data_IF_923189708363
#
_entry.id   IF_923189708363
#
_cell.length_a   1.000
_cell.length_b   1.000
_cell.length_c   1.000
_cell.angle_alpha   90.00
_cell.angle_beta   90.00
_cell.angle_gamma   90.00
#
_symmetry.space_group_name_H-M   'P 1'
#
loop_
_entity.id
_entity.type
_entity.pdbx_description
1 polymer ?
#
# COMPACT_ATOMS: atom_id res chain seq x y z
N UNK A 1 19.95 -15.61 32.37
CA UNK A 1 18.58 -15.46 31.94
C UNK A 1 17.90 -16.61 31.17
N UNK A 2 17.62 -17.88 31.39
CA UNK A 2 17.05 -18.82 30.82
C UNK A 2 16.81 -19.09 30.17
N UNK A 3 17.59 -19.53 28.69
CA UNK A 3 16.52 -19.14 27.66
C UNK A 3 16.00 -20.61 27.06
N UNK A 4 14.56 -20.69 28.21
CA UNK A 4 13.67 -21.93 27.58
C UNK A 4 12.41 -21.68 27.77
N UNK A 5 12.53 -20.27 27.47
CA UNK A 5 10.60 -19.46 27.73
C UNK A 5 9.97 -20.19 26.48
N UNK A 6 8.96 -21.15 26.44
CA UNK A 6 8.04 -21.72 25.52
C UNK A 6 6.96 -20.99 25.50
N UNK A 7 6.88 -20.51 24.56
CA UNK A 7 5.65 -19.16 24.11
C UNK A 7 4.32 -19.95 23.40
N UNK A 8 3.18 -19.32 23.98
CA UNK A 8 2.01 -19.65 23.45
C UNK A 8 1.86 -19.20 22.00
N UNK A 9 0.59 -20.05 21.46
CA UNK A 9 0.09 -19.02 20.34
C UNK A 9 -0.47 -17.83 20.51
N UNK A 10 -1.18 -18.02 21.90
CA UNK A 10 -1.76 -17.15 22.20
C UNK A 10 -0.44 -15.55 22.51
N UNK A 11 0.49 -16.21 22.82
CA UNK A 11 1.54 -15.21 23.23
C UNK A 11 1.84 -14.49 22.05
N UNK A 12 2.41 -15.62 21.27
CA UNK A 12 2.75 -14.85 19.76
C UNK A 12 1.98 -13.79 18.82
N UNK A 13 1.15 -14.64 19.38
CA UNK A 13 -0.25 -13.66 18.37
C UNK A 13 -0.66 -12.43 19.02
N UNK A 14 -0.15 -12.20 20.31
CA UNK A 14 -0.02 -10.75 21.38
C UNK A 14 1.18 -9.84 20.28
N UNK A 15 2.25 -10.72 20.76
CA UNK A 15 3.45 -9.85 20.75
C UNK A 15 3.70 -9.64 19.02
N UNK A 16 3.34 -10.73 18.07
CA UNK A 16 3.85 -9.88 16.76
C UNK A 16 2.55 -9.46 16.02
N UNK A 17 1.27 -9.13 16.70
CA UNK A 17 0.09 -9.17 16.04
C UNK A 17 -0.29 -9.59 14.45
N UNK A 18 0.08 -11.46 14.82
CA UNK A 18 -0.56 -12.17 14.11
C UNK A 18 -1.11 -12.87 14.35
N UNK A 19 -2.36 -13.43 13.74
CA UNK A 19 -3.60 -13.86 14.10
C UNK A 19 -3.57 -15.41 14.35
N UNK A 20 -4.60 -15.33 15.30
CA UNK A 20 -3.93 -17.31 15.81
C UNK A 20 -4.26 -18.27 14.51
N UNK A 21 -5.06 -18.11 13.65
CA UNK A 21 -5.64 -18.74 12.32
C UNK A 21 -4.30 -18.71 11.18
N UNK A 22 -4.01 -17.54 11.33
CA UNK A 22 -3.02 -16.81 10.35
C UNK A 22 -1.81 -18.02 10.90
N UNK A 23 -1.05 -18.04 12.26
CA UNK A 23 -0.03 -19.07 13.04
C UNK A 23 -0.19 -20.27 12.21
N UNK A 24 -1.91 -20.64 12.94
CA UNK A 24 -1.97 -22.47 12.44
C UNK A 24 -1.56 -22.45 10.86
N UNK A 25 -2.20 -21.94 10.11
CA UNK A 25 -1.94 -21.66 8.82
C UNK A 25 -0.53 -21.67 8.45
N UNK A 26 0.44 -21.19 8.94
CA UNK A 26 1.90 -21.20 8.77
C UNK A 26 2.63 -22.29 9.14
N UNK A 27 1.91 -23.14 9.89
CA UNK A 27 2.50 -24.56 10.92
C UNK A 27 1.89 -25.36 9.52
N UNK A 28 0.72 -25.25 9.36
CA UNK A 28 0.02 -26.19 8.29
C UNK A 28 0.76 -26.26 6.91
N UNK A 29 1.36 -25.43 6.18
CA UNK A 29 2.10 -25.35 4.95
C UNK A 29 3.34 -25.08 5.80
N UNK A 30 4.08 -25.54 6.65
CA UNK A 30 5.53 -25.82 6.91
C UNK A 30 6.40 -24.18 6.98
N UNK A 31 5.70 -23.28 7.08
CA UNK A 31 6.92 -21.74 7.10
C UNK A 31 7.21 -21.80 8.36
N UNK A 32 6.35 -21.60 9.54
CA UNK A 32 6.79 -21.58 11.10
C UNK A 32 6.42 -22.53 11.45
N UNK A 33 6.98 -24.22 11.81
CA UNK A 33 6.49 -24.89 12.52
C UNK A 33 6.44 -24.49 14.20
N UNK A 34 5.60 -25.05 15.25
CA UNK A 34 6.21 -24.95 16.59
C UNK A 34 6.97 -25.90 16.97
N UNK A 35 7.43 -25.36 17.81
CA UNK A 35 9.04 -26.03 18.53
C UNK A 35 8.46 -27.46 19.21
N UNK A 36 7.19 -27.53 19.73
CA UNK A 36 6.70 -28.30 20.58
C UNK A 36 4.84 -28.30 20.12
N UNK A 37 4.60 -29.46 20.40
CA UNK A 37 3.15 -29.53 20.39
C UNK A 37 2.60 -30.25 21.57
N UNK A 38 1.64 -29.76 22.42
CA UNK A 38 1.37 -30.89 23.36
C UNK A 38 0.33 -31.73 22.93
N UNK A 39 0.42 -33.28 23.78
CA UNK A 39 0.04 -34.80 23.39
C UNK A 39 -1.47 -34.41 23.31
N UNK A 40 -1.79 -34.14 24.57
CA UNK A 40 -2.70 -34.55 25.26
C UNK A 40 -4.09 -33.25 24.75
N UNK A 41 -3.40 -32.00 24.81
CA UNK A 41 -4.29 -30.83 23.95
C UNK A 41 -4.08 -30.40 23.50
N UNK A 42 -2.71 -30.91 22.26
CA UNK A 42 -2.86 -30.47 20.92
C UNK A 42 -2.28 -28.72 21.22
N UNK A 43 -1.94 -28.09 21.93
CA UNK A 43 -1.10 -26.97 22.29
C UNK A 43 -0.34 -26.42 21.87
N UNK A 44 0.47 -25.33 21.10
CA UNK A 44 1.37 -25.13 20.41
C UNK A 44 2.56 -24.17 20.75
N UNK A 45 3.78 -24.87 21.35
CA UNK A 45 4.50 -24.59 21.91
C UNK A 45 5.50 -23.70 20.78
N UNK A 46 6.00 -22.45 21.00
CA UNK A 46 7.33 -21.87 20.23
C UNK A 46 8.26 -21.14 20.92
N UNK A 47 9.47 -20.84 20.23
CA UNK A 47 10.59 -21.07 21.56
C UNK A 47 10.89 -19.19 20.40
N UNK A 48 12.42 -18.79 21.27
CA UNK A 48 12.66 -17.42 20.86
C UNK A 48 13.13 -17.15 19.35
N UNK A 49 13.48 -18.29 18.60
CA UNK A 49 14.07 -18.74 17.27
C UNK A 49 12.76 -18.53 16.55
N UNK A 50 11.69 -18.99 16.81
CA UNK A 50 10.53 -19.13 15.66
C UNK A 50 9.87 -17.48 16.01
N UNK A 51 10.01 -16.94 17.03
CA UNK A 51 9.86 -15.67 17.43
C UNK A 51 10.02 -14.35 15.91
N UNK A 52 11.82 -15.23 16.27
CA UNK A 52 12.37 -14.05 15.19
C UNK A 52 11.75 -14.22 13.92
N UNK A 53 12.03 -15.71 13.33
CA UNK A 53 11.02 -16.47 11.90
C UNK A 53 10.18 -15.76 12.00
N UNK A 54 9.20 -15.65 12.85
CA UNK A 54 7.59 -14.96 12.56
C UNK A 54 7.69 -13.67 12.32
N UNK A 55 8.49 -12.77 13.25
CA UNK A 55 8.41 -11.71 13.02
C UNK A 55 9.10 -11.06 11.60
N UNK A 56 10.07 -11.46 11.08
CA UNK A 56 10.86 -11.66 9.69
C UNK A 56 9.55 -11.89 8.42
N UNK A 57 8.66 -13.03 8.87
CA UNK A 57 7.67 -13.28 7.59
C UNK A 57 6.56 -12.27 7.84
N UNK A 58 6.41 -11.70 9.14
CA UNK A 58 5.63 -10.75 8.86
C UNK A 58 5.78 -9.43 8.10
N UNK A 59 7.07 -8.88 7.88
CA UNK A 59 7.81 -8.10 7.77
C UNK A 59 7.81 -7.98 6.08
N UNK A 60 8.40 -9.46 5.53
CA UNK A 60 8.19 -9.23 3.91
C UNK A 60 6.76 -9.58 3.49
N UNK A 61 5.85 -10.08 4.47
CA UNK A 61 4.16 -9.78 4.24
C UNK A 61 3.91 -8.25 3.95
N UNK A 62 4.51 -7.87 4.58
CA UNK A 62 3.98 -5.97 4.59
C UNK A 62 4.53 -5.71 3.47
N UNK A 63 5.72 -6.11 2.50
CA UNK A 63 6.24 -5.75 1.47
C UNK A 63 5.13 -6.37 0.10
N UNK A 64 3.84 -6.92 0.71
CA UNK A 64 3.33 -7.70 -0.30
C UNK A 64 4.04 -9.18 -0.74
N UNK A 65 5.05 -9.42 -0.48
CA UNK A 65 5.22 -10.87 -0.80
C UNK A 65 4.56 -12.16 -0.30
N UNK A 66 4.31 -13.11 -1.29
CA UNK A 66 3.30 -14.32 -1.22
C UNK A 66 4.17 -14.78 -0.43
N UNK A 67 3.29 -15.51 0.38
CA UNK A 67 3.59 -17.24 1.20
C UNK A 67 4.70 -18.05 0.85
N UNK A 68 4.41 -18.10 -0.80
CA UNK A 68 5.16 -19.15 -1.37
C UNK A 68 6.54 -18.71 -1.51
N UNK A 69 6.99 -17.16 -2.19
CA UNK A 69 7.86 -16.35 -2.32
C UNK A 69 8.59 -16.64 -1.03
N UNK A 70 8.26 -16.26 0.06
CA UNK A 70 9.28 -16.26 1.55
C UNK A 70 8.95 -17.93 2.03
N UNK A 71 8.50 -18.82 2.14
CA UNK A 71 8.94 -19.65 2.01
C UNK A 71 9.76 -20.48 0.99
N UNK A 72 9.85 -20.23 0.21
CA UNK A 72 10.82 -20.68 -0.90
C UNK A 72 12.30 -20.14 -0.52
N UNK A 73 12.40 -19.08 0.28
CA UNK A 73 13.50 -18.34 0.36
C UNK A 73 13.94 -18.45 2.13
N UNK A 74 12.87 -18.84 2.98
CA UNK A 74 13.32 -19.44 4.14
C UNK A 74 13.73 -20.71 4.28
N UNK A 75 13.53 -21.50 3.03
CA UNK A 75 13.91 -23.22 3.16
C UNK A 75 15.57 -23.46 2.08
N UNK A 76 15.37 -22.46 1.61
CA UNK A 76 17.12 -21.91 0.69
C UNK A 76 18.25 -21.68 1.88
N UNK A 77 17.88 -21.13 2.72
CA UNK A 77 18.80 -20.47 3.52
C UNK A 77 19.89 -19.71 2.66
N UNK A 78 19.96 -19.05 2.07
CA UNK A 78 20.19 -18.47 0.75
C UNK A 78 20.03 -16.89 0.78
N UNK A 79 20.94 -15.90 1.37
CA UNK A 79 20.81 -14.59 2.12
C UNK A 79 20.57 -13.66 0.53
N UNK A 80 21.44 -14.17 -0.44
CA UNK A 80 21.16 -13.38 -1.68
C UNK A 80 20.08 -13.53 -2.32
N UNK A 81 19.47 -14.78 -2.47
CA UNK A 81 18.41 -15.24 -3.16
C UNK A 81 17.31 -14.03 -2.58
N UNK A 82 17.16 -13.56 -1.11
CA UNK A 82 16.24 -13.13 -0.38
C UNK A 82 16.81 -11.38 -0.79
N UNK A 83 18.09 -11.08 -0.92
CA UNK A 83 18.55 -10.06 -1.73
C UNK A 83 17.93 -9.61 -2.59
N UNK A 84 18.14 -10.65 -3.71
CA UNK A 84 17.52 -10.36 -5.67
C UNK A 84 15.90 -10.18 -5.06
N UNK A 85 14.90 -10.57 -4.27
CA UNK A 85 13.76 -10.58 -4.02
C UNK A 85 13.18 -9.32 -3.79
N UNK A 86 13.95 -9.19 -2.61
CA UNK A 86 14.31 -7.24 -1.53
C UNK A 86 14.40 -6.45 -2.85
N UNK A 87 15.14 -6.40 -3.76
CA UNK A 87 15.48 -5.68 -4.76
C UNK A 87 14.68 -5.43 -5.96
N UNK A 88 13.86 -6.44 -6.44
CA UNK A 88 12.86 -6.85 -7.43
C UNK A 88 12.06 -6.02 -6.84
N UNK A 89 11.78 -6.02 -5.54
CA UNK A 89 10.43 -5.45 -4.98
C UNK A 89 10.21 -4.24 -4.41
N UNK A 90 11.82 -3.45 -4.26
CA UNK A 90 11.94 -2.26 -4.05
C UNK A 90 11.56 -1.46 -5.53
N UNK A 91 12.13 -1.96 -6.94
CA UNK A 91 11.59 -1.95 -8.51
C UNK A 91 10.67 -1.34 -8.22
N UNK A 92 9.50 -2.23 -7.94
CA UNK A 92 7.95 -2.49 -7.98
C UNK A 92 7.93 -1.68 -6.79
N UNK A 93 7.58 -1.36 -5.83
CA UNK A 93 7.56 -0.37 -5.49
C UNK A 93 7.72 1.27 -5.61
N UNK A 94 8.90 1.68 -6.06
CA UNK A 94 9.32 2.91 -6.69
C UNK A 94 8.52 3.03 -8.02
N UNK A 95 8.17 2.09 -9.07
CA UNK A 95 7.10 2.22 -9.92
C UNK A 95 5.43 2.68 -9.33
N UNK A 96 4.95 1.60 -8.44
CA UNK A 96 3.75 2.06 -7.98
C UNK A 96 4.19 3.38 -7.34
N UNK A 97 5.21 4.11 -7.03
CA UNK A 97 4.60 5.65 -6.05
C UNK A 97 5.40 6.51 -7.28
N UNK A 98 6.13 6.00 -8.31
CA UNK A 98 5.70 7.07 -9.38
C UNK A 98 4.67 7.55 -9.85
N UNK A 99 3.53 6.30 -10.39
CA UNK A 99 2.91 6.52 -10.68
C UNK A 99 1.96 7.02 -9.78
N UNK A 100 1.43 6.89 -8.71
CA UNK A 100 0.70 7.54 -7.51
C UNK A 100 0.85 9.04 -7.63
N UNK A 101 2.01 9.44 -7.85
CA UNK A 101 3.02 10.93 -7.41
C UNK A 101 2.15 11.51 -8.46
N UNK A 102 2.16 10.79 -10.12
CA UNK A 102 1.70 11.67 -11.31
C UNK A 102 0.22 11.68 -11.23
N UNK A 103 -0.75 10.33 -11.02
CA UNK A 103 -1.97 10.88 -10.41
C UNK A 103 -2.13 12.15 -9.28
N UNK A 104 -1.51 12.19 -8.19
CA UNK A 104 -1.65 13.10 -7.72
C UNK A 104 -1.67 14.80 -8.25
N UNK A 105 -0.62 14.76 -8.96
CA UNK A 105 -0.18 15.98 -9.76
C UNK A 105 -1.07 16.08 -10.90
N UNK A 106 -1.95 15.60 -11.36
CA UNK A 106 -3.24 15.38 -12.30
C UNK A 106 -4.47 15.79 -11.57
N UNK A 107 -4.37 15.61 -9.78
CA UNK A 107 -5.60 15.64 -9.35
C UNK A 107 -5.59 17.23 -8.84
N UNK A 108 -4.26 17.49 -8.26
CA UNK A 108 -4.02 18.98 -7.69
C UNK A 108 -4.14 19.99 -9.09
N UNK A 109 -3.92 19.68 -10.38
CA UNK A 109 -4.20 20.61 -11.48
C UNK A 109 -5.61 20.48 -11.64
N UNK A 110 -6.78 19.81 -11.74
CA UNK A 110 -7.92 20.11 -11.52
C UNK A 110 -8.77 20.34 -10.72
N UNK A 111 -8.16 20.42 -9.32
CA UNK A 111 -8.35 21.03 -8.00
C UNK A 111 -8.14 22.79 -8.40
N UNK A 112 -6.93 23.09 -8.95
CA UNK A 112 -6.34 24.33 -9.68
C UNK A 112 -7.55 24.77 -10.23
N UNK A 113 -7.93 24.24 -11.68
CA UNK A 113 -8.50 24.78 -12.29
C UNK A 113 -9.91 25.33 -11.95
N UNK A 114 -10.43 24.40 -11.19
CA UNK A 114 -11.59 24.21 -10.62
C UNK A 114 -11.81 26.24 -9.35
N UNK A 115 -10.89 25.97 -8.93
CA UNK A 115 -10.72 26.83 -7.79
C UNK A 115 -10.38 28.24 -8.74
N UNK A 116 -9.75 28.36 -9.83
CA UNK A 116 -9.76 29.55 -10.54
C UNK A 116 -10.67 30.03 -11.40
N UNK A 117 -11.46 28.85 -12.07
CA UNK A 117 -12.96 29.11 -11.97
C UNK A 117 -13.94 29.82 -11.23
N UNK A 118 -13.46 29.29 -9.63
CA UNK A 118 -14.62 29.75 -8.85
C UNK A 118 -13.84 31.14 -8.18
N UNK A 119 -12.96 31.78 -8.55
CA UNK A 119 -12.09 32.73 -8.32
C UNK A 119 -12.85 33.82 -9.45
N UNK A 120 -12.93 33.21 -10.37
CA UNK A 120 -12.80 34.36 -12.07
C UNK A 120 -14.65 34.44 -11.87
N UNK A 121 -15.61 34.31 -11.43
CA UNK A 121 -17.32 33.99 -11.58
C UNK A 121 -17.42 35.44 -11.20
N UNK A 122 -16.78 36.58 -11.95
CA UNK A 122 -17.97 37.50 -11.29
C UNK A 122 -17.01 39.03 -12.61
N UNK A 123 -16.18 39.32 -13.34
CA UNK A 123 -15.93 40.10 -14.33
C UNK A 123 -15.84 39.72 -15.36
N UNK A 124 -16.49 40.31 -16.67
CA UNK A 124 -16.08 40.61 -18.20
C UNK A 124 -14.82 41.15 -18.41
N UNK A 125 -13.84 40.78 -18.89
CA UNK A 125 -12.78 41.29 -19.35
C UNK A 125 -12.89 41.43 -20.78
N UNK A 126 -12.83 42.34 -21.82
CA UNK A 126 -12.63 42.80 -22.97
C UNK A 126 -11.19 43.08 -23.32
N UNK A 127 -10.61 42.15 -23.66
CA UNK A 127 -9.01 42.43 -24.25
C UNK A 127 -9.21 42.62 -25.84
N UNK A 128 -8.42 43.76 -26.40
CA UNK A 128 -8.44 43.83 -27.93
C UNK A 128 -7.32 43.63 -28.22
N UNK A 129 -7.14 41.97 -29.06
CA UNK A 129 -5.79 41.57 -29.45
C UNK A 129 -5.63 41.85 -30.75
N UNK A 130 -4.53 42.55 -31.47
CA UNK A 130 -3.86 42.95 -33.12
C UNK A 130 -4.94 42.38 -33.85
N UNK A 131 -5.10 41.41 -33.85
CA UNK A 131 -5.50 40.09 -34.76
C UNK A 131 -7.06 39.21 -35.08
N UNK A 132 -7.12 39.36 -33.25
CA UNK A 132 -8.49 38.10 -32.89
C UNK A 132 -9.31 39.65 -31.63
N UNK A 133 -10.74 38.72 -31.92
CA UNK A 133 -11.48 39.26 -30.85
C UNK A 133 -11.88 37.83 -29.97
N UNK A 134 -11.42 37.33 -28.79
CA UNK A 134 -11.70 36.42 -27.66
C UNK A 134 -12.92 37.21 -27.26
N UNK A 135 -13.79 36.33 -27.20
CA UNK A 135 -15.12 36.46 -26.13
C UNK A 135 -14.91 35.93 -24.90
N UNK A 136 -14.69 36.44 -23.75
CA UNK A 136 -14.43 35.18 -22.63
C UNK A 136 -15.89 35.51 -21.98
N UNK A 137 -16.87 34.68 -21.72
CA UNK A 137 -18.15 34.87 -21.06
C UNK A 137 -18.00 34.03 -19.67
N UNK A 138 -17.76 34.68 -18.32
CA UNK A 138 -17.92 33.90 -17.59
C UNK A 138 -19.73 33.41 -17.08
N UNK A 139 -19.67 32.40 -17.18
CA UNK A 139 -20.69 31.40 -16.82
C UNK A 139 -21.30 31.03 -15.56
N UNK A 140 -22.09 31.90 -14.84
CA UNK A 140 -22.12 31.44 -12.71
C UNK A 140 -22.97 30.23 -12.78
N UNK A 141 -21.94 29.10 -12.38
CA UNK A 141 -22.37 27.80 -12.52
C UNK A 141 -23.70 27.60 -11.33
N UNK A 142 -24.48 27.55 -11.32
CA UNK A 142 -25.05 27.30 -10.27
C UNK A 142 -25.04 25.94 -9.95
N UNK A 143 -24.53 24.95 -8.53
CA UNK A 143 -23.75 23.67 -8.76
C UNK A 143 -24.43 22.25 -9.15
N UNK A 144 -25.44 22.31 -10.02
CA UNK A 144 -25.39 21.40 -10.82
C UNK A 144 -25.21 20.88 -11.99
N UNK A 145 -24.44 21.60 -13.00
CA UNK A 145 -23.78 21.76 -14.20
C UNK A 145 -22.64 20.82 -14.28
N UNK A 146 -22.20 20.08 -13.24
CA UNK A 146 -21.11 19.42 -13.64
C UNK A 146 -20.75 19.11 -15.11
N UNK A 147 -21.99 18.48 -15.91
CA UNK A 147 -21.49 18.12 -16.88
C UNK A 147 -21.08 19.42 -18.02
N UNK A 148 -21.60 20.54 -18.19
CA UNK A 148 -21.08 21.88 -18.84
C UNK A 148 -19.84 22.20 -18.52
N UNK A 149 -19.11 21.62 -17.09
CA UNK A 149 -18.22 22.22 -16.60
C UNK A 149 -16.94 21.14 -17.33
N UNK A 150 -17.61 20.17 -17.47
CA UNK A 150 -16.44 18.82 -18.15
C UNK A 150 -16.44 19.26 -19.40
N UNK A 151 -17.71 19.40 -20.76
CA UNK A 151 -17.39 19.59 -21.68
C UNK A 151 -16.56 21.02 -22.20
N UNK A 152 -16.53 22.06 -20.87
CA UNK A 152 -15.78 23.43 -21.19
C UNK A 152 -14.12 23.05 -21.40
N UNK A 153 -13.71 21.76 -20.36
CA UNK A 153 -12.52 21.15 -20.35
C UNK A 153 -11.80 20.54 -21.18
N UNK A 154 -13.04 20.35 -22.36
CA UNK A 154 -12.44 19.24 -23.38
C UNK A 154 -12.30 19.85 -25.17
N UNK A 155 -12.98 21.10 -25.25
CA UNK A 155 -13.46 21.96 -26.23
C UNK A 155 -12.46 23.27 -26.61
N UNK A 156 -11.03 22.81 -25.90
CA UNK A 156 -9.64 23.61 -26.09
C UNK A 156 -8.79 23.04 -27.37
#
# INVERSE_FOLDING_TARGET
MSMNDKYTIADISRFLNISKSALRYYDSIGLCKPSARDSQTGYRYYEYNQLFQLNMIGKLKKLKLSLEQIKAHSSAKNVASLEKLLLERRSIIAAELAELQELNRQNEELINKIELARRKSSSFELRRCPERYLYRMNINFASSDLYACIKLLYSS
#
